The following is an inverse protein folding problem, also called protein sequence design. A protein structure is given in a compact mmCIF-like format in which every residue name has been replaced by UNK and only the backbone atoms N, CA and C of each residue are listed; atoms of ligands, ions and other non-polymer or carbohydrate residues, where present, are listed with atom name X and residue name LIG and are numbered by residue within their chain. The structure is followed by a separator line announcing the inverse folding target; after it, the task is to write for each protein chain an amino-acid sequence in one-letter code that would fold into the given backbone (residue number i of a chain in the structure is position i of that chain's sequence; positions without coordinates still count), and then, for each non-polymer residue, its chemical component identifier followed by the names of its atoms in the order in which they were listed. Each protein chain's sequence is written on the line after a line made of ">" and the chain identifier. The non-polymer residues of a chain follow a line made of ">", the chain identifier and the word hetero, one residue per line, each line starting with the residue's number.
data_IF_537121707357
#
_entry.id   IF_537121707357
#
_cell.length_a   1.000
_cell.length_b   1.000
_cell.length_c   1.000
_cell.angle_alpha   90.00
_cell.angle_beta   90.00
_cell.angle_gamma   90.00
#
_symmetry.space_group_name_H-M   'P 1'
#
loop_
_entity.id
_entity.type
_entity.pdbx_description
1 polymer ?
#
# COMPACT_ATOMS: atom_id res chain seq x y z
N UNK A 1 -5.82 7.11 8.97
CA UNK A 1 -5.39 8.31 9.71
C UNK A 1 -6.57 9.21 10.05
N UNK A 2 -7.04 10.31 8.94
CA UNK A 2 -7.76 11.33 9.34
C UNK A 2 -9.36 10.83 9.51
N UNK A 3 -9.73 9.71 9.22
CA UNK A 3 -10.83 9.05 10.12
C UNK A 3 -10.49 8.08 11.44
N UNK A 4 -9.20 8.37 11.95
CA UNK A 4 -9.16 8.13 13.41
C UNK A 4 -8.65 9.51 13.61
N UNK A 5 -8.90 10.27 13.70
CA UNK A 5 -8.55 11.56 14.40
C UNK A 5 -6.87 12.01 14.41
N UNK A 6 -6.33 11.59 13.48
CA UNK A 6 -4.90 12.07 13.32
C UNK A 6 -4.85 13.68 13.02
N UNK A 7 -4.37 14.32 13.41
CA UNK A 7 -4.08 15.70 13.67
C UNK A 7 -3.21 16.10 12.16
N UNK A 8 -2.39 15.36 12.05
CA UNK A 8 -1.89 15.68 10.61
C UNK A 8 -1.74 13.95 9.79
N UNK A 9 -2.56 13.91 8.53
CA UNK A 9 -2.95 12.74 7.92
C UNK A 9 -1.34 12.58 6.89
N UNK A 10 -0.95 13.83 6.85
CA UNK A 10 -0.40 13.71 5.50
C UNK A 10 1.37 13.81 6.18
N UNK A 11 1.73 13.95 7.62
CA UNK A 11 2.90 12.85 7.78
C UNK A 11 3.41 11.53 7.40
N UNK A 12 3.08 11.19 7.32
CA UNK A 12 3.04 9.70 6.49
C UNK A 12 3.28 9.72 4.98
N UNK A 13 3.05 10.53 4.50
CA UNK A 13 3.27 10.75 3.02
C UNK A 13 4.42 10.49 2.13
N UNK A 14 5.52 11.10 2.86
CA UNK A 14 7.14 11.39 2.64
C UNK A 14 7.66 9.94 2.94
N UNK A 15 7.53 9.63 4.09
CA UNK A 15 8.11 8.07 4.81
C UNK A 15 7.79 6.87 3.81
N UNK A 16 6.14 7.24 3.79
CA UNK A 16 4.98 6.03 2.73
C UNK A 16 5.80 5.83 1.59
N UNK A 17 6.18 7.28 0.24
CA UNK A 17 6.76 7.40 -0.64
C UNK A 17 8.24 6.88 -0.75
N UNK A 18 9.28 6.86 0.02
CA UNK A 18 10.44 6.33 0.35
C UNK A 18 10.49 4.60 0.58
N UNK A 19 9.25 4.27 1.10
CA UNK A 19 9.48 2.85 1.38
C UNK A 19 8.86 2.33 0.03
N UNK A 20 7.90 2.73 -0.72
CA UNK A 20 7.16 2.21 -1.47
C UNK A 20 8.50 2.04 -2.88
N UNK A 21 8.86 3.64 -2.62
CA UNK A 21 9.73 3.45 -3.94
C UNK A 21 11.58 2.59 -3.85
N UNK A 22 11.53 2.18 -2.48
CA UNK A 22 12.75 1.68 -2.17
C UNK A 22 12.14 -0.20 -2.21
N UNK A 23 10.73 -0.33 -1.75
CA UNK A 23 10.20 -1.81 -2.14
C UNK A 23 9.93 -1.95 -3.53
N UNK A 24 9.47 -1.12 -4.64
CA UNK A 24 9.11 -1.28 -5.52
C UNK A 24 10.73 -1.43 -6.36
N UNK A 25 12.01 -0.57 -6.36
CA UNK A 25 13.11 -1.10 -7.43
C UNK A 25 13.44 -2.22 -6.42
N UNK A 26 13.53 -3.19 -5.39
CA UNK A 26 14.11 -4.33 -4.40
C UNK A 26 13.11 -5.11 -5.27
N UNK A 27 12.01 -5.15 -5.54
CA UNK A 27 10.83 -6.24 -6.12
C UNK A 27 11.41 -6.18 -7.65
N UNK A 28 11.48 -5.02 -7.86
CA UNK A 28 12.32 -5.28 -9.59
C UNK A 28 13.47 -5.95 -9.62
N UNK A 29 14.43 -5.43 -9.05
CA UNK A 29 16.14 -6.30 -9.04
C UNK A 29 15.70 -7.51 -8.58
N UNK A 30 15.06 -8.27 -7.40
CA UNK A 30 14.52 -9.22 -7.41
C UNK A 30 14.05 -10.05 -8.44
N UNK A 31 13.44 -9.40 -9.08
CA UNK A 31 12.48 -10.21 -10.37
C UNK A 31 13.59 -10.12 -11.77
N UNK A 32 14.37 -9.44 -11.64
CA UNK A 32 15.35 -9.62 -13.12
C UNK A 32 16.45 -10.29 -12.87
N UNK A 33 16.95 -10.38 -11.10
CA UNK A 33 17.90 -11.49 -10.67
C UNK A 33 17.24 -13.05 -11.30
N UNK A 34 16.02 -13.06 -10.10
CA UNK A 34 14.88 -14.64 -10.70
C UNK A 34 14.91 -15.11 -11.62
N UNK A 35 14.58 -13.67 -12.38
CA UNK A 35 14.31 -14.29 -13.95
C UNK A 35 15.77 -14.12 -15.25
N UNK A 36 16.88 -13.87 -14.46
CA UNK A 36 18.17 -13.99 -15.35
C UNK A 36 18.14 -13.23 -16.05
N UNK A 37 17.18 -12.15 -16.66
CA UNK A 37 17.41 -10.93 -16.90
C UNK A 37 18.44 -10.27 -17.10
N UNK A 38 19.22 -9.81 -18.60
CA UNK A 38 20.02 -9.01 -18.63
C UNK A 38 19.42 -7.35 -17.93
N UNK A 39 20.32 -7.35 -16.75
CA UNK A 39 20.21 -5.62 -16.70
C UNK A 39 20.61 -5.17 -17.34
N UNK A 40 21.28 -4.84 -18.28
CA UNK A 40 21.68 -4.18 -19.23
C UNK A 40 20.62 -3.77 -20.68
N UNK A 41 19.89 -4.83 -20.79
CA UNK A 41 18.56 -4.20 -21.73
C UNK A 41 18.01 -2.98 -21.45
N UNK A 42 18.16 -1.99 -22.89
CA UNK A 42 17.71 -0.79 -22.79
C UNK A 42 16.60 -0.80 -22.47
N UNK A 43 15.44 -1.65 -22.27
CA UNK A 43 13.81 -1.63 -21.77
C UNK A 43 13.91 -1.47 -20.15
N UNK A 44 14.96 -2.57 -19.39
CA UNK A 44 14.77 -2.53 -17.92
C UNK A 44 15.71 -1.13 -17.68
N UNK A 45 16.91 -1.25 -17.80
CA UNK A 45 17.50 0.31 -18.06
C UNK A 45 16.37 1.12 -17.80
N UNK A 46 15.82 1.49 -18.61
CA UNK A 46 15.37 2.34 -18.96
C UNK A 46 13.91 2.86 -17.80
N UNK A 47 13.11 1.57 -17.95
CA UNK A 47 12.70 1.56 -16.96
C UNK A 47 13.01 1.68 -14.94
N UNK A 48 14.30 1.61 -15.35
CA UNK A 48 14.91 1.37 -13.55
C UNK A 48 14.98 3.45 -13.49
N UNK A 49 15.31 3.34 -14.91
CA UNK A 49 16.09 4.87 -15.05
C UNK A 49 14.82 6.24 -14.79
N UNK A 50 13.81 5.59 -15.36
CA UNK A 50 12.79 6.45 -15.57
C UNK A 50 11.82 6.38 -14.11
N UNK A 51 11.79 5.09 -13.29
CA UNK A 51 11.24 5.02 -11.84
C UNK A 51 12.26 5.99 -10.94
N UNK A 52 13.51 5.87 -11.37
CA UNK A 52 14.78 6.68 -10.30
C UNK A 52 14.29 8.12 -10.52
N UNK A 53 14.10 8.30 -11.59
CA UNK A 53 13.98 9.52 -11.67
C UNK A 53 12.57 10.43 -11.43
N UNK A 54 11.12 10.06 -11.59
CA UNK A 54 10.37 10.43 -11.06
C UNK A 54 10.49 9.71 -9.22
N UNK A 55 11.04 9.13 -8.83
CA UNK A 55 10.85 9.10 -7.33
C UNK A 55 11.90 10.64 -6.67
N UNK A 56 12.95 10.76 -7.44
CA UNK A 56 13.83 11.68 -6.96
C UNK A 56 12.90 13.11 -7.29
N UNK A 57 12.47 13.22 -8.06
CA UNK A 57 11.96 14.54 -8.80
C UNK A 57 10.84 14.52 -7.58
N UNK A 58 9.81 13.20 -7.07
CA UNK A 58 9.00 13.86 -6.16
C UNK A 58 9.26 13.94 -4.73
N UNK A 59 10.31 13.46 -4.35
CA UNK A 59 11.27 13.72 -3.20
C UNK A 59 11.55 15.09 -3.53
N UNK A 60 11.80 15.92 -4.37
CA UNK A 60 12.33 17.30 -4.75
C UNK A 60 11.38 18.29 -4.63
N UNK A 61 10.23 17.94 -4.95
CA UNK A 61 9.14 18.46 -5.07
C UNK A 61 8.24 18.37 -3.52
N UNK A 62 8.55 17.27 -2.87
CA UNK A 62 8.00 17.26 -1.67
C UNK A 62 9.27 17.98 -0.60
N UNK A 63 10.27 18.21 -0.41
CA UNK A 63 10.80 19.61 0.06
C UNK A 63 10.83 20.33 -0.08
N UNK A 64 10.46 20.79 -1.63
CA UNK A 64 9.72 22.46 -1.90
C UNK A 64 8.14 22.77 -1.55
N UNK A 65 7.26 22.12 -1.95
CA UNK A 65 6.47 22.64 -1.77
C UNK A 65 5.35 22.36 0.00
N UNK A 66 4.52 23.53 0.38
CA UNK A 66 3.70 23.10 1.22
C UNK A 66 3.30 21.67 1.38
N UNK A 67 2.97 21.25 2.70
CA UNK A 67 2.32 20.04 2.78
C UNK A 67 0.48 20.13 2.21
N UNK A 68 0.25 20.98 1.88
CA UNK A 68 -1.46 20.96 2.11
C UNK A 68 -1.61 21.42 0.38
N UNK A 69 -0.41 21.75 -0.04
CA UNK A 69 -0.39 22.41 -1.96
C UNK A 69 -0.19 20.75 -2.65
N UNK A 70 1.08 19.95 -2.04
CA UNK A 70 1.22 18.92 -2.05
C UNK A 70 -0.06 17.75 -1.99
N UNK A 71 -0.55 17.79 -0.76
CA UNK A 71 -1.91 16.93 -0.79
C UNK A 71 -2.98 17.54 -2.24
N UNK A 72 -3.56 18.17 -2.23
CA UNK A 72 -4.04 18.80 -3.23
C UNK A 72 -3.66 18.74 -4.77
N UNK A 73 -2.52 19.06 -5.22
CA UNK A 73 -2.24 18.66 -6.66
C UNK A 73 -1.97 17.14 -6.51
N UNK A 74 -1.66 16.58 -5.19
CA UNK A 74 -1.59 14.56 -5.66
C UNK A 74 -3.46 14.47 -5.79
N UNK A 75 -3.87 14.76 -5.34
CA UNK A 75 -5.61 14.52 -5.36
C UNK A 75 -6.11 14.88 -6.81
N UNK A 76 -5.70 16.37 -7.16
CA UNK A 76 -6.23 16.99 -8.05
C UNK A 76 -5.56 15.70 -9.59
N UNK A 77 -4.13 15.72 -9.73
CA UNK A 77 -3.45 14.59 -10.19
C UNK A 77 -3.98 13.27 -10.55
N UNK A 78 -4.60 12.67 -9.43
CA UNK A 78 -4.92 11.10 -9.15
C UNK A 78 -6.55 11.23 -10.07
N UNK A 79 -7.37 12.32 -9.45
CA UNK A 79 -8.61 12.68 -10.12
C UNK A 79 -8.53 12.79 -11.42
N UNK A 80 -7.50 13.82 -12.35
CA UNK A 80 -7.58 13.62 -13.55
C UNK A 80 -6.48 12.45 -14.62
N UNK A 81 -5.34 11.85 -13.82
CA UNK A 81 -5.38 10.62 -14.20
C UNK A 81 -6.56 9.19 -14.83
N UNK A 82 -7.39 9.38 -13.43
CA UNK A 82 -8.49 8.30 -13.30
C UNK A 82 -9.57 8.93 -14.36
N UNK A 83 -9.67 9.76 -14.25
CA UNK A 83 -10.85 10.32 -15.26
C UNK A 83 -10.28 10.13 -17.31
N UNK A 84 -8.80 10.52 -17.03
CA UNK A 84 -8.50 10.32 -18.34
C UNK A 84 -8.36 8.89 -18.46
N UNK A 85 -8.15 7.61 -17.58
CA UNK A 85 -8.15 7.03 -17.84
C UNK A 85 -9.20 5.77 -18.68
N UNK A 86 -10.47 6.39 -17.87
CA UNK A 86 -12.02 6.00 -17.87
C UNK A 86 -12.18 6.99 -19.48
N UNK A 87 -12.12 7.68 -19.60
CA UNK A 87 -12.78 8.64 -20.38
C UNK A 87 -11.56 7.73 -21.98
N UNK A 88 -10.19 7.39 -21.95
CA UNK A 88 -9.55 6.93 -22.87
C UNK A 88 -10.23 5.34 -23.02
N UNK A 89 -10.80 4.92 -21.88
CA UNK A 89 -11.12 3.11 -22.63
C UNK A 89 -12.75 3.50 -23.50
N UNK A 90 -13.37 4.76 -23.24
CA UNK A 90 -15.09 5.08 -23.66
C UNK A 90 -14.53 5.35 -25.08
N UNK A 91 -13.69 6.13 -25.15
CA UNK A 91 -13.08 7.06 -26.45
C UNK A 91 -12.61 5.87 -27.66
N UNK A 92 -11.78 4.57 -27.19
CA UNK A 92 -11.36 3.67 -27.73
C UNK A 92 -12.50 2.83 -27.98
N UNK A 93 -13.49 2.33 -26.97
CA UNK A 93 -14.60 1.44 -27.47
C UNK A 93 -15.26 1.99 -28.61
N UNK A 94 -15.91 3.14 -28.54
CA UNK A 94 -16.48 3.95 -29.79
C UNK A 94 -15.96 3.90 -30.75
N UNK A 95 -14.51 4.22 -30.78
CA UNK A 95 -13.37 4.26 -31.96
C UNK A 95 -13.68 2.80 -32.57
N UNK A 96 -13.68 1.81 -32.03
CA UNK A 96 -13.62 0.10 -31.99
C UNK A 96 -15.00 -0.22 -32.14
N UNK A 97 -16.09 0.97 -32.20
CA UNK A 97 -17.84 0.56 -32.94
C UNK A 97 -18.10 -0.15 -31.45
N UNK A 98 -17.34 -0.25 -30.57
CA UNK A 98 -17.84 -2.03 -29.73
C UNK A 98 -18.93 -0.79 -28.80
N UNK A 99 -20.07 -1.49 -27.97
CA UNK A 99 -21.54 -0.99 -27.38
C UNK A 99 -20.72 -0.94 -26.06
N UNK A 100 -20.47 0.72 -25.49
CA UNK A 100 -19.56 0.73 -24.25
C UNK A 100 -20.43 0.30 -22.96
N UNK A 101 -21.86 0.40 -23.19
CA UNK A 101 -22.77 0.31 -22.14
C UNK A 101 -22.40 -1.06 -22.01
N UNK A 102 -22.60 -1.96 -22.74
CA UNK A 102 -23.13 -3.58 -22.59
C UNK A 102 -21.64 -4.30 -22.55
N UNK A 103 -20.08 -3.64 -23.00
CA UNK A 103 -19.16 -4.08 -22.07
C UNK A 103 -19.07 -3.46 -21.05
N UNK A 104 -19.38 -2.18 -19.95
CA UNK A 104 -19.47 -1.97 -19.51
C UNK A 104 -19.91 -2.77 -17.68
N UNK A 105 -21.41 -3.10 -18.43
CA UNK A 105 -21.99 -3.77 -17.67
C UNK A 105 -21.30 -5.17 -17.41
N UNK A 106 -21.20 -5.80 -18.39
CA UNK A 106 -20.52 -7.43 -18.43
C UNK A 106 -19.01 -7.14 -17.73
N UNK A 107 -18.38 -6.36 -17.66
CA UNK A 107 -17.04 -6.21 -16.85
C UNK A 107 -17.79 -6.11 -15.23
N UNK A 108 -18.73 -4.75 -15.11
CA UNK A 108 -19.53 -4.34 -13.94
C UNK A 108 -19.87 -6.03 -13.33
N UNK A 109 -20.16 -7.12 -13.61
CA UNK A 109 -20.82 -8.16 -13.64
C UNK A 109 -19.87 -9.11 -12.98
N UNK A 110 -18.67 -9.12 -13.83
CA UNK A 110 -17.11 -10.01 -13.32
C UNK A 110 -16.92 -9.14 -12.61
N UNK A 111 -16.07 -7.89 -12.32
CA UNK A 111 -15.90 -7.41 -11.18
C UNK A 111 -16.78 -7.76 -9.79
N UNK A 112 -18.17 -7.96 -9.65
CA UNK A 112 -19.22 -8.51 -8.93
C UNK A 112 -19.14 -9.51 -8.67
N UNK A 113 -18.86 -10.45 -9.34
CA UNK A 113 -18.28 -12.00 -8.97
C UNK A 113 -17.10 -12.22 -7.94
N UNK A 114 -15.95 -11.31 -8.95
CA UNK A 114 -15.19 -11.59 -8.01
C UNK A 114 -15.30 -10.97 -6.65
N UNK A 115 -15.32 -9.67 -6.50
CA UNK A 115 -16.22 -9.40 -4.98
C UNK A 115 -16.22 -10.41 -4.36
N UNK A 116 -17.79 -10.63 -5.03
CA UNK A 116 -18.23 -12.32 -3.87
C UNK A 116 -17.54 -13.28 -3.64
N UNK A 117 -17.07 -13.97 -4.72
CA UNK A 117 -15.36 -14.74 -4.43
C UNK A 117 -14.27 -14.42 -3.82
N UNK A 118 -14.53 -13.41 -3.42
CA UNK A 118 -12.89 -12.99 -2.29
C UNK A 118 -13.73 -13.03 -0.62
N UNK A 119 -15.17 -12.56 -0.47
CA UNK A 119 -15.77 -12.87 0.76
C UNK A 119 -15.77 -13.70 1.52
N UNK A 120 -15.64 -14.70 1.12
CA UNK A 120 -15.39 -16.00 2.16
C UNK A 120 -14.13 -16.42 2.71
N UNK A 121 -12.84 -15.63 2.00
CA UNK A 121 -11.73 -16.00 2.33
C UNK A 121 -11.24 -14.71 3.26
N UNK A 122 -11.86 -13.39 2.77
CA UNK A 122 -11.71 -12.14 4.07
C UNK A 122 -12.40 -12.83 5.58
N UNK A 123 -13.46 -13.76 5.53
CA UNK A 123 -13.89 -14.15 6.78
C UNK A 123 -12.85 -15.36 7.63
N UNK A 124 -12.84 -15.77 6.73
CA UNK A 124 -11.82 -17.09 7.49
C UNK A 124 -10.65 -16.39 7.48
N UNK A 125 -9.61 -15.50 6.92
CA UNK A 125 -8.94 -14.58 7.63
C UNK A 125 -8.89 -13.80 8.67
N UNK A 126 -10.07 -13.14 9.09
CA UNK A 126 -10.39 -12.19 9.99
C UNK A 126 -10.81 -13.51 11.20
N UNK A 127 -11.88 -14.49 10.66
CA UNK A 127 -11.48 -15.31 12.20
C UNK A 127 -10.42 -16.08 12.87
N UNK A 128 -9.48 -16.30 11.55
CA UNK A 128 -8.13 -16.77 12.17
C UNK A 128 -7.18 -15.78 13.12
N UNK A 129 -7.39 -14.36 12.45
CA UNK A 129 -6.70 -13.35 13.38
C UNK A 129 -7.03 -13.26 14.47
N UNK A 130 -8.40 -13.22 14.26
CA UNK A 130 -9.78 -12.82 15.79
C UNK A 130 -9.19 -14.23 16.75
N UNK A 131 -8.65 -15.70 16.60
CA UNK A 131 -8.67 -16.92 17.03
C UNK A 131 -7.00 -16.26 17.47
N UNK A 132 -6.20 -16.39 16.94
CA UNK A 132 -4.79 -15.75 17.03
C UNK A 132 -4.78 -15.25 18.01
N UNK A 133 -5.59 -13.62 17.97
CA UNK A 133 -5.53 -12.79 19.71
C UNK A 133 -5.97 -13.12 20.41
N UNK A 134 -7.30 -14.09 20.30
CA UNK A 134 -7.73 -14.73 21.55
C UNK A 134 -6.95 -15.35 22.25
N UNK A 135 -6.41 -16.66 21.69
CA UNK A 135 -5.26 -17.46 22.20
C UNK A 135 -4.05 -16.70 22.82
N UNK A 136 -3.70 -15.25 22.73
CA UNK A 136 -2.78 -14.76 23.62
C UNK A 136 -1.72 -14.72 22.79
N UNK A 137 -1.16 -16.03 21.20
CA UNK A 137 -0.23 -15.85 20.52
C UNK A 137 0.29 -14.48 20.00
N UNK A 138 -1.44 -13.18 19.57
CA UNK A 138 -0.26 -12.08 19.52
C UNK A 138 0.28 -11.42 19.85
N UNK A 139 0.02 -11.11 21.19
CA UNK A 139 0.92 -11.00 22.75
C UNK A 139 1.93 -11.39 22.66
N UNK A 140 2.70 -12.89 22.44
CA UNK A 140 3.87 -13.51 22.49
C UNK A 140 4.35 -12.98 21.36
N UNK A 141 3.80 -12.80 20.27
CA UNK A 141 4.80 -12.24 18.64
C UNK A 141 4.98 -10.94 19.13
N UNK A 142 4.24 -10.30 19.19
CA UNK A 142 4.91 -8.55 20.03
C UNK A 142 5.90 -8.69 20.89
N UNK A 143 5.97 -9.27 21.85
CA UNK A 143 6.90 -9.41 23.40
C UNK A 143 7.91 -10.11 22.61
N UNK A 144 7.91 -11.21 21.75
CA UNK A 144 8.90 -11.83 20.93
C UNK A 144 10.00 -10.37 20.13
N UNK A 145 9.28 -10.10 19.39
CA UNK A 145 9.94 -9.31 18.24
C UNK A 145 10.10 -7.71 19.19
N UNK A 146 9.27 -7.38 20.12
CA UNK A 146 10.01 -6.33 20.88
C UNK A 146 11.42 -6.23 21.23
N UNK A 147 11.68 -7.78 21.85
CA UNK A 147 13.17 -8.27 22.57
C UNK A 147 13.92 -7.69 21.62
N UNK A 148 13.73 -8.70 20.36
CA UNK A 148 14.37 -8.70 18.93
C UNK A 148 15.28 -7.37 18.54
N UNK A 149 13.70 -6.73 18.49
CA UNK A 149 14.65 -5.32 18.41
C UNK A 149 15.18 -4.48 19.07
N UNK A 150 14.62 -5.01 20.66
CA UNK A 150 15.90 -4.13 21.75
C UNK A 150 17.32 -4.72 21.52
N UNK A 151 17.32 -5.83 20.85
CA UNK A 151 18.84 -6.58 20.94
C UNK A 151 19.70 -5.87 19.65
N UNK A 152 18.49 -5.84 19.00
CA UNK A 152 19.42 -4.86 17.71
C UNK A 152 19.40 -4.04 17.61
N UNK A 153 18.98 -3.38 18.52
CA UNK A 153 19.42 -1.88 18.83
C UNK A 153 17.97 -0.62 18.17
N UNK A 154 17.47 -1.52 17.70
CA UNK A 154 15.53 -1.16 17.18
C UNK A 154 14.93 -0.72 18.12
N UNK A 155 13.93 0.50 17.94
CA UNK A 155 13.11 0.94 19.22
C UNK A 155 11.95 -0.61 19.51
N UNK A 156 11.64 -0.87 20.60
CA UNK A 156 10.90 -2.04 20.76
C UNK A 156 9.28 -1.66 20.46
N UNK A 157 8.93 -0.35 20.44
CA UNK A 157 7.60 0.03 20.21
C UNK A 157 6.89 -0.29 18.77
N UNK A 158 8.04 -0.38 17.67
CA UNK A 158 7.63 -0.50 16.64
C UNK A 158 7.23 -2.48 16.21
N UNK A 159 7.31 -3.16 17.44
CA UNK A 159 6.81 -4.53 17.78
C UNK A 159 5.12 -4.58 17.62
N UNK A 160 4.57 -3.68 17.97
CA UNK A 160 3.11 -3.14 17.43
C UNK A 160 2.88 -3.11 16.27
N UNK A 161 3.31 -2.39 15.46
CA UNK A 161 3.20 -2.95 13.80
C UNK A 161 3.81 -4.61 13.12
N UNK A 162 4.40 -5.50 13.40
CA UNK A 162 4.91 -6.38 12.75
C UNK A 162 3.31 -7.27 12.53
N UNK A 163 2.43 -7.29 13.18
CA UNK A 163 1.16 -8.26 13.11
C UNK A 163 0.66 -7.49 11.51
N UNK A 164 0.66 -6.34 11.02
CA UNK A 164 0.19 -5.70 10.74
C UNK A 164 0.99 -6.06 9.20
N UNK A 165 2.76 -6.09 9.35
CA UNK A 165 3.20 -6.46 8.28
C UNK A 165 3.14 -7.70 8.03
N UNK A 166 3.11 -8.59 8.74
CA UNK A 166 2.77 -10.26 8.27
C UNK A 166 1.52 -10.29 8.00
N UNK A 167 0.79 -9.82 8.14
CA UNK A 167 -0.61 -9.79 7.11
C UNK A 167 -0.30 -9.21 6.07
N UNK A 168 0.00 -8.48 5.93
CA UNK A 168 -0.04 -7.91 4.19
C UNK A 168 0.41 -8.44 3.21
N UNK A 169 0.80 -9.53 3.19
CA UNK A 169 1.38 -10.50 2.23
C UNK A 169 0.48 -11.28 1.89
N UNK A 170 0.26 -11.81 2.86
CA UNK A 170 -1.19 -12.61 2.97
C UNK A 170 -2.49 -11.82 2.93
N UNK A 171 -3.02 -10.92 3.49
CA UNK A 171 -4.24 -10.39 3.02
C UNK A 171 -4.10 -8.40 2.97
N UNK A 172 -4.18 -8.14 1.98
CA UNK A 172 -4.06 -6.45 2.62
C UNK A 172 -5.46 -5.96 2.68
N UNK A 173 -6.77 -6.58 2.84
CA UNK A 173 -7.81 -5.71 3.56
C UNK A 173 -7.56 -6.37 5.06
N UNK A 174 -7.15 -7.64 5.61
CA UNK A 174 -6.62 -8.08 6.52
C UNK A 174 -5.67 -7.64 7.25
N UNK A 175 -4.73 -6.86 6.66
CA UNK A 175 -4.15 -5.90 6.88
C UNK A 175 -4.31 -4.82 7.84
N UNK A 176 -5.30 -4.32 6.82
CA UNK A 176 -5.81 -3.13 6.92
C UNK A 176 -7.12 -3.03 8.53
N UNK A 177 -7.55 -4.06 8.62
CA UNK A 177 -8.05 -4.39 9.78
C UNK A 177 -7.39 -4.71 11.20
N UNK A 178 -6.00 -5.30 10.93
CA UNK A 178 -4.93 -4.84 11.95
C UNK A 178 -4.80 -3.84 12.12
N UNK A 179 -4.18 -3.01 11.14
CA UNK A 179 -4.24 -1.72 11.16
C UNK A 179 -5.11 -0.66 12.02
N UNK A 180 -6.42 -0.68 12.02
CA UNK A 180 -7.37 0.18 12.54
C UNK A 180 -7.40 -0.53 13.95
N UNK A 181 -7.02 -1.69 13.98
CA UNK A 181 -6.76 -2.61 15.49
C UNK A 181 -5.72 -1.49 16.23
N UNK A 182 -4.12 -1.64 15.89
CA UNK A 182 -3.66 -1.14 16.21
C UNK A 182 -3.24 0.00 16.77
N UNK A 183 -3.95 0.93 15.62
CA UNK A 183 -4.53 2.22 16.08
C UNK A 183 -4.73 2.56 16.83
N UNK A 184 -6.00 1.76 17.47
CA UNK A 184 -7.18 2.06 18.61
C UNK A 184 -6.17 2.36 20.04
N UNK A 185 -5.58 1.84 20.48
CA UNK A 185 -4.89 1.80 21.50
C UNK A 185 -3.70 2.96 21.55
N UNK A 186 -3.06 2.91 20.42
CA UNK A 186 -1.71 3.25 20.59
C UNK A 186 -2.05 5.25 19.80
N UNK A 187 -3.29 5.46 19.30
CA UNK A 187 -3.41 6.46 18.70
C UNK A 187 -3.07 6.33 16.70
N UNK A 188 -3.65 7.37 16.44
CA UNK A 188 -2.88 7.54 14.78
C UNK A 188 -1.94 8.03 14.88
N UNK A 189 -1.45 9.24 15.28
CA UNK A 189 -0.16 9.95 15.20
C UNK A 189 1.04 9.35 16.21
N UNK A 190 0.59 7.85 16.97
CA UNK A 190 1.83 7.26 17.74
C UNK A 190 2.78 6.26 16.40
N UNK A 191 3.99 6.38 17.30
CA UNK A 191 4.81 5.78 15.95
C UNK A 191 4.42 4.00 15.21
N UNK A 192 3.94 3.51 15.87
CA UNK A 192 3.14 2.27 15.37
C UNK A 192 1.66 2.21 14.61
N UNK A 193 1.11 3.82 14.79
CA UNK A 193 -0.19 3.90 14.00
C UNK A 193 0.85 4.85 12.48
N UNK A 194 1.76 5.51 12.45
CA UNK A 194 2.28 5.66 11.48
C UNK A 194 3.22 4.79 10.73
N UNK A 195 3.81 3.44 11.13
CA UNK A 195 4.47 2.34 11.32
C UNK A 195 3.55 1.22 10.41
N UNK A 196 2.11 1.33 10.67
CA UNK A 196 1.30 0.70 10.44
C UNK A 196 0.50 1.21 9.03
N UNK A 197 0.33 2.49 8.83
CA UNK A 197 0.11 3.16 7.52
C UNK A 197 1.07 2.97 6.09
N UNK A 198 2.60 3.24 6.56
CA UNK A 198 3.81 3.32 5.63
C UNK A 198 3.54 1.50 4.99
N UNK A 199 3.17 0.72 5.76
CA UNK A 199 3.89 -1.25 5.88
C UNK A 199 1.96 -1.66 5.03
N UNK A 200 1.15 -0.82 5.55
CA UNK A 200 -0.27 -0.95 4.51
C UNK A 200 0.21 -0.27 3.29
N UNK A 201 0.82 0.65 3.15
CA UNK A 201 0.69 1.60 1.63
C UNK A 201 1.94 1.16 1.02
N UNK A 202 2.92 0.43 1.14
CA UNK A 202 3.96 -0.28 0.55
C UNK A 202 3.69 -1.64 -0.58
N UNK A 203 3.65 -1.35 -1.60
CA UNK A 203 3.14 -3.01 -2.19
C UNK A 203 4.21 -4.12 -1.58
#
# INVERSE_FOLDING_TARGET
>A
RAQMGAANPADVFLPLMMATSFSTLAGMLAGCFVQKLKIGDKVITGTILTLTALMIGMLFAARHLPEETLNSVSALVAAIILLGIICWFIIQASVRKVNVYDAFIDGAKGGFQTAIGIIPYLIAILVAVGMFRASGAMGLLEQGMSALFAWIGINPDMAGAVPTALMKPLSGSGARGLLTEAMAPHGADSLVGRLCCILQGTP
#
